data_IF_867215992082
#
_entry.id   IF_867215992082
#
_cell.length_a   1.000
_cell.length_b   1.000
_cell.length_c   1.000
_cell.angle_alpha   90.00
_cell.angle_beta   90.00
_cell.angle_gamma   90.00
#
_symmetry.space_group_name_H-M   'P 1'
#
loop_
_entity.id
_entity.type
_entity.pdbx_description
1 polymer ?
#
# COMPACT_ATOMS: atom_id res chain seq x y z
N UNK A 1 -3.82 -38.21 -45.33
CA UNK A 1 -3.70 -37.63 -43.85
C UNK A 1 -2.87 -38.89 -43.27
N UNK A 2 -1.74 -38.74 -42.77
CA UNK A 2 -1.31 -40.09 -41.71
C UNK A 2 -1.21 -38.93 -40.64
N UNK A 3 -1.80 -39.63 -39.87
CA UNK A 3 -1.74 -39.10 -38.30
C UNK A 3 -0.53 -39.38 -37.54
N UNK A 4 0.03 -38.56 -36.75
CA UNK A 4 1.34 -38.53 -36.26
C UNK A 4 1.51 -40.45 -35.11
N UNK A 5 2.51 -40.69 -35.82
CA UNK A 5 2.43 -42.33 -34.68
C UNK A 5 2.66 -42.12 -33.71
N UNK A 6 1.97 -43.39 -32.81
CA UNK A 6 1.31 -43.45 -31.08
C UNK A 6 2.66 -43.99 -30.70
N UNK A 7 3.42 -43.63 -31.61
CA UNK A 7 5.61 -44.45 -30.71
C UNK A 7 6.31 -43.01 -30.58
N UNK A 8 5.76 -41.42 -31.03
CA UNK A 8 6.47 -40.58 -31.16
C UNK A 8 6.01 -39.72 -29.97
N UNK A 9 4.63 -39.96 -29.86
CA UNK A 9 3.87 -39.35 -28.59
C UNK A 9 4.13 -39.78 -27.05
N UNK A 10 4.53 -41.42 -27.31
CA UNK A 10 4.50 -42.51 -26.29
C UNK A 10 6.18 -42.06 -25.88
N UNK A 11 7.31 -41.77 -26.75
CA UNK A 11 8.90 -41.55 -26.44
C UNK A 11 9.20 -39.97 -25.96
N UNK A 12 7.92 -39.06 -26.12
CA UNK A 12 8.18 -37.01 -25.35
C UNK A 12 7.47 -38.04 -24.07
N UNK A 13 6.17 -38.62 -24.05
CA UNK A 13 5.70 -38.76 -22.52
C UNK A 13 7.08 -39.00 -21.58
N UNK A 14 7.88 -40.22 -22.24
CA UNK A 14 8.73 -40.93 -21.42
C UNK A 14 10.25 -39.94 -21.03
N UNK A 15 10.11 -39.13 -21.84
CA UNK A 15 11.28 -37.46 -21.84
C UNK A 15 10.69 -36.84 -20.86
N UNK A 16 9.56 -36.70 -20.75
CA UNK A 16 8.90 -35.56 -19.55
C UNK A 16 8.78 -36.33 -18.59
N UNK A 17 8.73 -37.53 -17.89
CA UNK A 17 8.61 -37.71 -17.19
C UNK A 17 10.01 -38.17 -16.81
N UNK A 18 10.86 -38.65 -17.15
CA UNK A 18 12.43 -38.24 -17.06
C UNK A 18 12.85 -36.91 -16.40
N UNK A 19 12.75 -35.68 -16.97
CA UNK A 19 12.91 -34.16 -16.72
C UNK A 19 12.21 -34.09 -15.62
N UNK A 20 11.05 -34.48 -15.18
CA UNK A 20 10.28 -34.50 -13.74
C UNK A 20 11.23 -34.81 -12.77
N UNK A 21 11.18 -36.30 -13.04
CA UNK A 21 12.06 -37.01 -11.82
C UNK A 21 13.31 -36.53 -11.27
N UNK A 22 14.19 -35.54 -12.70
CA UNK A 22 15.39 -35.15 -12.45
C UNK A 22 15.08 -33.87 -11.96
N UNK A 23 13.98 -32.89 -12.05
CA UNK A 23 13.57 -31.40 -11.38
C UNK A 23 13.42 -32.02 -9.70
N UNK A 24 12.84 -33.14 -9.59
CA UNK A 24 12.55 -33.31 -7.79
C UNK A 24 13.56 -33.56 -7.15
N UNK A 25 14.60 -34.22 -7.60
CA UNK A 25 15.98 -34.63 -7.36
C UNK A 25 16.79 -33.56 -6.89
N UNK A 26 17.04 -32.59 -7.62
CA UNK A 26 17.26 -31.37 -7.61
C UNK A 26 16.87 -30.51 -5.71
N UNK A 27 15.16 -30.30 -6.27
CA UNK A 27 14.75 -29.71 -5.43
C UNK A 27 14.85 -30.50 -3.67
N UNK A 28 14.66 -31.77 -3.69
CA UNK A 28 15.33 -33.06 -2.60
C UNK A 28 17.07 -32.38 -1.78
N UNK A 29 17.46 -32.08 -2.84
CA UNK A 29 19.28 -32.19 -2.93
C UNK A 29 19.49 -30.62 -1.83
N UNK A 30 18.54 -29.54 -2.34
CA UNK A 30 18.63 -28.24 -1.80
C UNK A 30 17.75 -28.12 -0.56
N UNK A 31 16.70 -29.10 -0.35
CA UNK A 31 15.85 -28.60 0.98
C UNK A 31 17.17 -29.30 1.92
N UNK A 32 17.98 -30.43 1.30
CA UNK A 32 18.80 -31.19 2.38
C UNK A 32 20.13 -30.24 3.12
N UNK A 33 20.40 -29.63 1.83
CA UNK A 33 21.51 -28.59 2.25
C UNK A 33 21.04 -27.33 2.86
N UNK A 34 19.64 -26.95 3.24
CA UNK A 34 19.31 -25.71 4.21
C UNK A 34 18.91 -26.17 5.63
N UNK A 35 18.31 -27.62 5.51
CA UNK A 35 18.36 -27.88 6.56
C UNK A 35 19.77 -28.49 7.92
N UNK A 36 20.69 -28.74 7.05
CA UNK A 36 22.18 -29.21 8.09
C UNK A 36 22.80 -28.14 8.48
N UNK A 37 22.27 -26.59 8.06
CA UNK A 37 22.81 -25.39 8.49
C UNK A 37 22.21 -25.17 10.14
N UNK A 38 21.20 -25.82 10.89
CA UNK A 38 21.17 -25.72 12.52
C UNK A 38 21.91 -26.87 13.16
N UNK A 39 22.71 -26.18 13.64
CA UNK A 39 23.55 -26.66 14.89
C UNK A 39 23.03 -26.15 15.58
N UNK A 40 22.53 -27.18 16.73
CA UNK A 40 21.87 -26.93 18.22
C UNK A 40 22.80 -26.68 19.33
N UNK A 41 22.84 -25.69 20.07
CA UNK A 41 23.06 -25.50 21.31
C UNK A 41 22.10 -25.71 22.18
N UNK A 42 22.09 -26.42 23.36
CA UNK A 42 21.15 -27.40 24.09
C UNK A 42 20.96 -26.08 25.40
N UNK A 43 19.83 -25.83 25.86
CA UNK A 43 19.84 -25.09 26.94
C UNK A 43 18.60 -23.95 27.57
N UNK A 44 17.27 -24.82 27.96
CA UNK A 44 16.43 -23.78 28.54
C UNK A 44 15.72 -22.77 27.78
N UNK A 45 14.11 -23.60 27.73
CA UNK A 45 13.33 -22.54 27.68
C UNK A 45 12.76 -21.55 28.45
N UNK A 46 12.65 -20.26 27.78
CA UNK A 46 11.96 -19.03 28.10
C UNK A 46 11.73 -18.61 27.25
N UNK A 47 10.38 -18.28 27.39
CA UNK A 47 9.07 -17.46 26.35
C UNK A 47 9.95 -15.95 25.86
N UNK A 48 10.56 -15.96 24.76
CA UNK A 48 11.09 -14.47 24.14
C UNK A 48 10.68 -13.59 24.20
N UNK A 49 11.29 -12.64 25.24
CA UNK A 49 11.58 -11.23 24.56
C UNK A 49 12.00 -11.07 23.46
N UNK A 50 11.61 -10.63 22.56
CA UNK A 50 11.98 -10.08 21.28
C UNK A 50 13.21 -9.47 21.56
N UNK A 51 14.36 -9.23 20.98
CA UNK A 51 15.55 -8.56 21.18
C UNK A 51 14.82 -6.94 20.43
N UNK A 52 14.98 -6.15 21.49
CA UNK A 52 14.94 -5.10 21.21
C UNK A 52 15.31 -4.60 20.01
N UNK A 53 15.21 -4.04 18.92
CA UNK A 53 15.16 -3.79 17.40
C UNK A 53 17.00 -2.97 17.49
N UNK A 54 17.79 -3.99 17.21
CA UNK A 54 19.05 -3.12 17.54
C UNK A 54 19.10 -2.04 16.31
N UNK A 55 19.26 -1.12 17.21
CA UNK A 55 18.96 0.78 16.59
C UNK A 55 20.22 1.00 15.51
N UNK A 56 20.10 0.61 14.21
CA UNK A 56 20.71 0.21 13.12
C UNK A 56 21.25 1.64 12.80
N UNK A 57 22.16 2.41 13.59
CA UNK A 57 22.66 3.76 13.48
C UNK A 57 23.53 3.86 12.00
N UNK A 58 22.76 3.39 10.97
CA UNK A 58 23.35 3.58 9.37
C UNK A 58 24.14 4.62 9.37
N UNK A 59 25.93 4.34 9.36
CA UNK A 59 26.51 5.51 9.00
C UNK A 59 27.00 5.19 7.39
N UNK A 60 26.76 6.00 6.24
CA UNK A 60 27.44 5.75 5.37
C UNK A 60 28.65 5.53 5.10
N UNK A 61 29.61 4.76 3.96
CA UNK A 61 30.89 4.54 3.82
C UNK A 61 31.15 5.44 3.40
N UNK A 62 32.40 6.19 3.76
CA UNK A 62 33.34 7.52 2.79
C UNK A 62 33.10 7.32 1.24
N UNK A 63 33.40 6.17 0.64
CA UNK A 63 33.35 5.96 -0.44
C UNK A 63 32.00 6.42 -1.03
N UNK A 64 30.68 6.14 -0.17
CA UNK A 64 29.24 6.16 -0.59
C UNK A 64 29.26 8.42 -0.25
N UNK A 65 29.45 8.71 0.50
CA UNK A 65 29.59 9.65 0.58
C UNK A 65 30.39 10.63 -0.20
N UNK A 66 31.47 10.01 -0.81
CA UNK A 66 32.17 11.06 -1.93
C UNK A 66 31.27 10.66 -3.37
N UNK A 67 30.44 9.92 -3.52
CA UNK A 67 29.19 9.41 -4.74
C UNK A 67 28.24 10.35 -4.71
N UNK A 68 27.53 10.72 -3.37
CA UNK A 68 26.36 10.95 -3.27
C UNK A 68 26.26 12.38 -4.21
N UNK A 69 27.17 13.45 -3.79
CA UNK A 69 26.48 14.32 -4.84
C UNK A 69 26.80 14.42 -5.93
N UNK A 70 27.28 13.56 -6.58
CA UNK A 70 27.30 12.78 -8.37
C UNK A 70 26.40 12.23 -9.03
N UNK A 71 25.66 11.99 -7.79
CA UNK A 71 23.88 10.78 -8.29
C UNK A 71 23.11 12.19 -8.12
N UNK A 72 22.81 13.10 -9.34
CA UNK A 72 22.20 14.27 -9.82
C UNK A 72 21.39 14.93 -8.29
N UNK A 73 21.16 15.81 -8.32
CA UNK A 73 20.30 16.77 -7.30
C UNK A 73 18.75 16.35 -8.10
N UNK A 74 17.75 15.68 -7.09
CA UNK A 74 16.29 15.26 -6.88
C UNK A 74 15.71 15.12 -7.84
N UNK A 75 15.43 13.94 -8.41
CA UNK A 75 14.24 13.51 -8.72
C UNK A 75 13.46 13.11 -7.32
N UNK A 76 14.36 12.89 -5.88
CA UNK A 76 13.76 12.64 -4.69
C UNK A 76 13.95 14.03 -3.65
N UNK A 77 14.64 15.48 -4.22
CA UNK A 77 14.03 16.50 -3.12
C UNK A 77 12.61 16.83 -3.68
N UNK A 78 12.03 16.23 -4.75
CA UNK A 78 10.12 16.91 -5.27
C UNK A 78 10.01 15.80 -4.45
N UNK A 79 10.02 15.14 -3.94
CA UNK A 79 9.47 13.45 -2.96
C UNK A 79 9.42 13.78 -1.73
N UNK A 80 10.95 14.25 -1.52
CA UNK A 80 10.80 14.33 0.32
C UNK A 80 11.34 15.67 0.94
N UNK A 81 11.11 16.80 -0.48
CA UNK A 81 11.31 18.39 0.16
C UNK A 81 9.70 18.69 0.57
N UNK A 82 9.41 19.21 1.26
CA UNK A 82 7.75 19.72 1.54
C UNK A 82 6.47 19.79 0.92
N UNK A 83 6.56 18.46 0.53
CA UNK A 83 5.28 17.65 -0.25
C UNK A 83 4.46 17.33 1.30
N UNK A 84 4.54 18.04 2.09
CA UNK A 84 2.74 17.88 2.66
C UNK A 84 2.85 16.91 3.42
N UNK A 85 3.38 16.29 4.16
CA UNK A 85 2.60 15.10 5.24
C UNK A 85 1.23 15.20 5.56
N UNK A 86 0.25 14.77 4.97
CA UNK A 86 -0.84 14.22 5.16
C UNK A 86 -1.38 15.37 5.95
N UNK A 87 -1.65 16.80 5.53
CA UNK A 87 -2.37 17.88 5.34
C UNK A 87 -2.62 17.97 7.26
N UNK A 88 -0.88 18.72 7.70
CA UNK A 88 -0.62 19.06 9.24
C UNK A 88 -2.06 19.39 10.25
N UNK A 89 -2.71 19.55 9.70
CA UNK A 89 -4.60 19.59 10.25
C UNK A 89 -5.22 18.84 10.27
N UNK A 90 -4.97 17.27 9.42
CA UNK A 90 -5.91 16.07 9.75
C UNK A 90 -5.19 15.36 11.24
N UNK A 91 -3.73 15.45 11.31
CA UNK A 91 -3.46 14.79 12.39
C UNK A 91 -3.75 15.39 14.30
N UNK A 92 -4.32 16.42 13.92
CA UNK A 92 -5.10 17.14 15.26
C UNK A 92 -6.54 16.16 15.27
N UNK A 93 -7.23 15.59 14.55
CA UNK A 93 -8.24 15.04 14.60
C UNK A 93 -8.14 13.30 14.63
N UNK A 94 -6.54 12.53 14.65
CA UNK A 94 -6.56 11.38 14.95
C UNK A 94 -7.09 10.84 16.16
N UNK A 95 -7.59 9.77 16.46
CA UNK A 95 -7.59 9.07 17.78
C UNK A 95 -6.01 8.36 18.40
N UNK A 96 -5.99 7.98 19.43
CA UNK A 96 -5.11 6.97 19.44
C UNK A 96 -4.39 6.10 18.62
N UNK A 97 -6.08 5.42 18.46
CA UNK A 97 -5.75 4.37 17.23
C UNK A 97 -4.82 4.65 15.74
N UNK A 98 -5.84 5.61 15.19
CA UNK A 98 -4.93 6.27 13.94
C UNK A 98 -3.89 7.12 14.05
N UNK A 99 -3.45 7.23 15.37
CA UNK A 99 -2.13 7.97 15.39
C UNK A 99 -1.22 6.91 15.36
N UNK A 100 -1.41 5.93 16.10
CA UNK A 100 -0.64 4.82 15.97
C UNK A 100 -0.67 4.18 14.58
N UNK A 101 -1.43 4.00 13.87
CA UNK A 101 -1.82 3.70 12.27
C UNK A 101 -0.76 4.47 11.33
N UNK A 102 -0.98 5.69 11.74
CA UNK A 102 -0.34 6.56 10.86
C UNK A 102 1.30 6.76 11.33
N UNK A 103 1.55 6.55 12.29
CA UNK A 103 3.27 6.26 13.05
C UNK A 103 3.78 5.03 11.96
N UNK A 104 2.98 3.80 11.82
CA UNK A 104 3.55 2.79 11.44
C UNK A 104 3.57 2.59 9.74
N UNK A 105 2.75 3.58 9.44
CA UNK A 105 2.33 3.78 7.98
C UNK A 105 3.57 4.49 7.11
N UNK A 106 4.02 5.93 8.26
CA UNK A 106 5.44 7.06 7.84
C UNK A 106 6.74 5.73 8.07
N UNK A 107 6.65 5.37 8.96
CA UNK A 107 8.19 4.27 9.49
C UNK A 107 7.55 3.28 8.30
N UNK A 108 7.08 2.93 7.53
CA UNK A 108 7.15 1.82 6.57
C UNK A 108 7.48 2.64 5.04
N UNK A 109 6.97 3.78 5.21
CA UNK A 109 7.30 4.75 4.08
C UNK A 109 8.88 5.41 3.94
N UNK A 110 9.36 5.59 5.39
CA UNK A 110 10.65 6.01 5.48
C UNK A 110 11.46 4.58 5.16
N UNK A 111 11.37 3.66 5.39
CA UNK A 111 11.97 2.55 4.98
C UNK A 111 12.22 1.91 3.79
N UNK A 112 10.85 1.81 3.38
CA UNK A 112 11.37 2.30 1.44
C UNK A 112 11.83 2.71 0.94
N UNK A 113 11.58 4.14 1.21
CA UNK A 113 12.46 5.50 0.96
C UNK A 113 14.15 5.06 1.14
N UNK A 114 14.32 4.36 2.09
CA UNK A 114 15.85 4.62 2.48
C UNK A 114 16.48 3.22 1.73
N UNK A 115 15.33 2.35 0.94
CA UNK A 115 16.16 1.17 0.02
C UNK A 115 16.45 1.86 -1.18
N UNK A 116 15.57 2.84 -1.62
CA UNK A 116 15.70 2.91 -2.92
C UNK A 116 17.28 3.91 -3.89
N UNK A 117 17.83 4.41 -2.18
CA UNK A 117 19.51 5.16 -2.44
C UNK A 117 19.99 4.11 -2.44
N UNK A 118 20.47 3.00 -2.10
CA UNK A 118 21.10 1.67 -1.92
C UNK A 118 21.26 1.02 -3.13
N UNK A 119 19.87 1.10 -3.23
CA UNK A 119 19.66 0.22 -4.38
C UNK A 119 20.33 1.46 -5.94
N UNK A 120 19.65 2.32 -5.97
CA UNK A 120 20.61 3.27 -7.28
C UNK A 120 22.28 3.22 -7.02
N UNK A 121 22.71 3.49 -5.85
CA UNK A 121 24.19 2.99 -5.92
C UNK A 121 24.82 1.64 -6.33
N UNK A 122 24.05 0.60 -6.00
CA UNK A 122 24.05 -0.89 -6.27
C UNK A 122 24.53 -1.08 -7.88
N UNK A 123 23.19 -0.02 -8.45
CA UNK A 123 23.19 -0.09 -10.19
C UNK A 123 24.73 0.42 -11.01
N UNK A 124 24.52 1.62 -9.92
CA UNK A 124 25.97 2.34 -10.55
C UNK A 124 27.14 1.72 -10.62
N UNK A 125 27.75 0.78 -9.08
CA UNK A 125 28.48 0.02 -8.93
C UNK A 125 28.95 -1.24 -9.67
N UNK A 126 27.67 -1.93 -10.33
CA UNK A 126 27.27 -2.76 -10.99
C UNK A 126 27.91 -2.58 -12.42
N UNK A 127 27.35 -1.35 -12.88
CA UNK A 127 27.93 -1.00 -14.76
C UNK A 127 29.37 -2.04 -14.96
N UNK A 128 30.35 -1.05 -14.39
CA UNK A 128 32.07 -1.71 -14.62
C UNK A 128 31.75 -3.20 -14.49
N UNK A 129 31.27 -3.65 -13.77
CA UNK A 129 31.50 -4.79 -13.41
C UNK A 129 30.85 -6.08 -14.17
N UNK A 130 29.84 -5.77 -14.33
CA UNK A 130 29.09 -6.51 -15.40
C UNK A 130 29.44 -6.72 -17.56
N UNK A 131 29.65 -7.93 -17.56
CA UNK A 131 29.38 -8.28 -18.83
C UNK A 131 28.48 -7.68 -19.61
N UNK A 132 28.86 -7.41 -21.04
CA UNK A 132 27.43 -7.19 -22.11
C UNK A 132 26.37 -7.42 -21.91
N UNK A 133 26.62 -8.91 -21.98
CA UNK A 133 25.47 -10.00 -22.13
C UNK A 133 24.58 -9.81 -20.93
N UNK A 134 24.90 -9.38 -19.99
CA UNK A 134 24.24 -9.45 -18.80
C UNK A 134 24.27 -8.11 -18.21
N UNK A 135 24.21 -6.91 -18.37
CA UNK A 135 23.65 -5.33 -18.22
C UNK A 135 21.74 -5.56 -18.03
N UNK A 136 21.66 -5.77 -19.45
CA UNK A 136 20.43 -6.04 -19.93
C UNK A 136 19.77 -6.68 -18.73
N UNK A 137 19.65 -7.84 -18.60
CA UNK A 137 18.74 -8.53 -17.70
C UNK A 137 19.09 -7.92 -15.85
N UNK A 138 19.63 -7.40 -15.54
CA UNK A 138 20.31 -6.75 -14.20
C UNK A 138 19.39 -5.31 -14.00
N UNK A 139 19.77 -5.10 -15.15
CA UNK A 139 19.13 -3.76 -15.34
C UNK A 139 17.72 -3.70 -15.33
N UNK A 140 17.03 -4.56 -16.29
CA UNK A 140 15.66 -4.68 -16.11
C UNK A 140 15.39 -5.07 -15.00
N UNK A 141 15.66 -6.15 -13.96
CA UNK A 141 15.53 -6.39 -13.03
C UNK A 141 15.64 -5.36 -11.88
N UNK A 142 16.60 -4.67 -11.76
CA UNK A 142 16.88 -3.21 -10.77
C UNK A 142 15.66 -2.42 -11.24
N UNK A 143 15.46 -2.29 -12.49
CA UNK A 143 14.28 -1.00 -12.51
C UNK A 143 12.66 -1.87 -12.26
N UNK A 144 12.37 -3.49 -12.39
CA UNK A 144 11.46 -4.18 -11.62
C UNK A 144 11.32 -3.28 -10.23
N UNK A 145 12.33 -3.77 -9.86
CA UNK A 145 12.49 -3.62 -7.98
C UNK A 145 12.21 -2.03 -7.65
N UNK A 146 12.75 -1.64 -8.80
CA UNK A 146 12.68 0.05 -8.10
C UNK A 146 11.22 0.51 -8.63
N UNK A 147 10.42 0.32 -9.22
CA UNK A 147 9.20 0.44 -9.52
C UNK A 147 7.98 -0.15 -8.81
N UNK A 148 8.45 -1.59 -8.52
CA UNK A 148 7.61 -2.03 -7.09
C UNK A 148 7.56 -1.30 -5.60
N UNK A 149 8.81 -1.18 -5.59
CA UNK A 149 9.25 0.13 -4.37
C UNK A 149 8.23 1.31 -4.16
N UNK A 150 8.60 1.65 -5.74
CA UNK A 150 7.45 3.12 -5.57
C UNK A 150 5.90 3.41 -5.82
N UNK A 151 5.50 1.80 -6.28
CA UNK A 151 3.94 0.86 -6.49
C UNK A 151 3.91 0.67 -4.74
N UNK A 152 4.85 0.39 -4.19
CA UNK A 152 4.40 0.50 -2.41
C UNK A 152 4.26 1.52 -2.18
N UNK A 153 5.27 2.37 -2.49
CA UNK A 153 5.15 3.54 -1.65
C UNK A 153 3.95 4.82 -2.06
N UNK A 154 3.29 4.94 -2.84
CA UNK A 154 2.67 5.11 -3.70
C UNK A 154 0.97 4.89 -2.61
N UNK A 155 1.14 3.61 -2.80
CA UNK A 155 -0.22 2.69 -2.29
C UNK A 155 -0.35 2.97 -0.19
N UNK A 156 1.04 3.24 0.00
CA UNK A 156 1.32 3.55 1.70
C UNK A 156 0.61 4.71 1.64
N UNK A 157 1.02 6.28 0.53
CA UNK A 157 0.47 7.43 0.90
C UNK A 157 -1.13 7.47 0.74
N UNK A 158 -1.35 6.52 -0.33
CA UNK A 158 -3.12 6.84 -0.61
C UNK A 158 -3.56 6.29 1.29
N UNK A 159 -3.00 5.23 1.40
CA UNK A 159 -3.56 4.90 2.64
C UNK A 159 -3.42 5.50 4.23
N UNK A 160 -2.11 6.58 3.99
CA UNK A 160 -2.23 7.91 4.58
C UNK A 160 -3.05 9.02 4.57
N UNK A 161 -3.41 8.88 3.04
CA UNK A 161 -4.44 9.86 2.79
C UNK A 161 -5.67 9.85 3.13
N UNK A 162 -6.37 8.37 3.09
CA UNK A 162 -7.74 7.79 3.49
C UNK A 162 -7.96 8.01 4.94
N UNK A 163 -6.65 7.69 5.88
CA UNK A 163 -6.83 7.69 7.18
C UNK A 163 -6.78 9.44 7.45
N UNK A 164 -6.44 10.35 6.86
CA UNK A 164 -6.72 11.54 7.32
C UNK A 164 -8.17 12.32 7.17
N UNK A 165 -8.96 11.91 5.82
CA UNK A 165 -9.86 12.13 5.61
C UNK A 165 -10.99 11.27 6.55
N UNK A 166 -10.90 10.38 6.86
CA UNK A 166 -11.63 9.06 7.78
C UNK A 166 -11.67 10.06 8.94
N UNK A 167 -10.40 10.63 9.71
CA UNK A 167 -10.23 11.41 10.78
C UNK A 167 -10.84 12.90 10.51
N UNK A 168 -11.03 13.74 9.46
CA UNK A 168 -11.59 14.62 9.56
C UNK A 168 -13.12 14.43 8.88
N UNK A 169 -14.12 13.46 8.38
CA UNK A 169 -15.14 13.40 8.09
C UNK A 169 -15.08 11.99 8.13
N UNK A 170 -15.58 11.39 9.48
CA UNK A 170 -16.03 9.67 9.46
C UNK A 170 -17.34 9.60 8.09
N UNK A 171 -17.87 10.36 7.97
CA UNK A 171 -18.47 9.76 6.99
C UNK A 171 -18.67 9.76 5.80
N UNK A 172 -17.51 10.06 5.17
CA UNK A 172 -16.43 9.76 3.67
C UNK A 172 -15.90 8.41 4.06
N UNK A 173 -17.03 7.29 4.06
CA UNK A 173 -16.75 5.92 3.49
C UNK A 173 -16.87 6.06 1.99
N UNK A 174 -15.95 6.56 1.11
CA UNK A 174 -15.77 5.89 -0.52
C UNK A 174 -15.14 4.67 -0.75
N UNK A 175 -15.54 3.71 -1.34
CA UNK A 175 -14.61 2.66 -1.93
C UNK A 175 -14.29 3.15 -3.06
N UNK A 176 -12.68 2.60 -3.44
CA UNK A 176 -12.34 3.80 -4.36
C UNK A 176 -11.99 3.13 -5.55
N UNK A 177 -12.69 3.21 -6.66
CA UNK A 177 -12.80 2.27 -7.39
C UNK A 177 -11.64 2.66 -8.85
N UNK A 178 -11.20 3.65 -8.74
CA UNK A 178 -9.87 4.26 -9.65
C UNK A 178 -8.75 4.27 -8.59
N UNK A 179 -7.92 3.78 -8.47
CA UNK A 179 -5.87 3.58 -8.10
C UNK A 179 -5.88 4.85 -8.61
N UNK A 180 -5.62 6.60 -8.15
CA UNK A 180 -4.87 7.05 -7.94
C UNK A 180 -3.98 7.45 -6.76
N UNK A 181 -2.81 6.60 -6.87
CA UNK A 181 -2.30 6.82 -5.80
C UNK A 181 -1.65 7.90 -4.81
N UNK A 182 -1.62 8.70 -5.50
CA UNK A 182 -1.18 10.69 -4.90
C UNK A 182 -2.57 11.39 -5.13
N UNK A 183 -2.79 11.67 -4.26
CA UNK A 183 -4.01 12.79 -4.87
C UNK A 183 -3.00 14.46 -4.07
N UNK A 184 -3.31 15.34 -5.32
CA UNK A 184 -2.66 16.30 -5.12
C UNK A 184 -3.34 17.41 -3.78
N UNK A 185 -3.01 18.17 -3.11
CA UNK A 185 -3.37 18.98 -2.28
C UNK A 185 -4.47 19.51 -2.77
N UNK A 186 -4.34 20.27 -3.56
CA UNK A 186 -5.11 21.08 -4.39
C UNK A 186 -6.60 20.31 -5.05
N UNK A 187 -6.51 19.11 -5.05
CA UNK A 187 -7.73 17.70 -5.20
C UNK A 187 -8.00 17.65 -3.80
N UNK A 188 -7.40 17.54 -3.09
CA UNK A 188 -8.08 17.14 -1.83
C UNK A 188 -9.09 18.30 -1.04
N UNK A 189 -8.30 19.95 -1.38
CA UNK A 189 -9.16 20.48 -0.83
C UNK A 189 -10.70 21.03 -1.46
N UNK A 190 -10.28 20.73 -3.14
CA UNK A 190 -11.83 20.79 -3.91
C UNK A 190 -12.79 19.67 -3.61
N UNK A 191 -12.35 18.62 -3.59
CA UNK A 191 -13.00 17.05 -2.53
C UNK A 191 -13.63 17.74 -1.37
N UNK A 192 -12.88 18.02 -0.97
CA UNK A 192 -13.96 18.50 0.52
C UNK A 192 -14.78 19.50 0.36
N UNK A 193 -14.01 20.87 -0.31
CA UNK A 193 -15.24 21.81 -0.61
C UNK A 193 -16.89 21.00 -1.31
N UNK A 194 -16.40 20.25 -2.07
CA UNK A 194 -17.77 19.00 -2.68
C UNK A 194 -18.37 18.53 -1.67
N UNK A 195 -17.80 18.38 -1.07
CA UNK A 195 -18.30 17.39 0.26
C UNK A 195 -19.19 18.16 1.09
N UNK A 196 -18.37 19.48 1.43
CA UNK A 196 -18.99 20.41 3.01
C UNK A 196 -20.61 20.60 1.59
N UNK A 197 -20.60 21.45 0.86
CA UNK A 197 -21.63 21.54 0.01
C UNK A 197 -22.58 20.62 -0.65
N UNK A 198 -22.20 19.24 -0.49
CA UNK A 198 -22.97 18.56 -0.78
C UNK A 198 -23.80 17.96 0.52
N UNK A 199 -22.79 17.90 1.83
CA UNK A 199 -24.01 17.92 3.20
C UNK A 199 -24.32 18.90 3.32
N UNK A 200 -24.16 20.10 3.47
CA UNK A 200 -24.94 21.45 3.31
C UNK A 200 -26.34 21.10 2.59
N UNK A 201 -26.33 21.21 1.22
CA UNK A 201 -27.36 20.74 0.55
C UNK A 201 -28.21 19.54 0.97
N UNK A 202 -27.90 17.98 1.73
CA UNK A 202 -28.82 17.44 1.98
C UNK A 202 -29.21 17.97 3.64
N UNK A 203 -28.64 18.91 4.05
CA UNK A 203 -29.33 19.11 5.52
C UNK A 203 -30.31 20.01 5.09
N UNK A 204 -30.33 21.25 4.45
CA UNK A 204 -31.40 22.11 4.09
C UNK A 204 -32.37 21.42 3.42
N UNK A 205 -32.39 20.37 2.49
CA UNK A 205 -33.33 19.59 1.81
C UNK A 205 -34.20 18.39 2.94
N UNK A 206 -33.09 18.03 4.32
CA UNK A 206 -33.76 17.40 5.02
C UNK A 206 -35.01 18.14 6.40
N UNK A 207 -34.26 19.88 6.47
CA UNK A 207 -34.78 21.07 6.46
C UNK A 207 -36.25 21.17 6.17
N UNK A 208 -36.37 21.53 4.81
CA UNK A 208 -37.81 21.52 3.79
C UNK A 208 -38.36 20.15 3.96
N UNK A 209 -37.98 19.16 4.05
CA UNK A 209 -38.98 17.80 4.25
C UNK A 209 -39.55 18.18 5.69
N UNK A 210 -39.17 18.49 6.64
CA UNK A 210 -39.57 18.40 8.15
C UNK A 210 -40.83 19.96 8.17
N UNK A 211 -40.80 20.53 7.58
CA UNK A 211 -41.99 21.56 7.37
C UNK A 211 -43.10 21.42 6.52
N UNK A 212 -43.22 20.55 5.42
CA UNK A 212 -43.84 19.79 4.29
C UNK A 212 -45.52 19.09 5.53
N UNK A 213 -44.57 18.44 6.34
CA UNK A 213 -46.12 17.45 7.13
C UNK A 213 -46.41 18.55 8.50
N UNK A 214 -45.80 19.48 8.84
CA UNK A 214 -46.92 19.65 9.81
C UNK A 214 -47.87 20.83 9.84
N UNK A 215 -48.35 20.91 8.38
CA UNK A 215 -49.41 21.92 8.37
C UNK A 215 -50.87 21.12 7.63
N UNK A 216 -50.80 19.77 7.86
CA UNK A 216 -51.75 19.21 7.38
C UNK A 216 -52.74 18.55 8.53
N UNK A 217 -52.46 19.09 9.66
CA UNK A 217 -52.78 18.28 11.11
C UNK A 217 -53.98 19.44 11.90
N UNK A 218 -54.90 20.01 11.22
CA UNK A 218 -55.85 20.46 12.02
C UNK A 218 -57.05 21.13 11.11
N UNK A 219 -58.26 20.10 11.01
CA UNK A 219 -59.55 20.10 10.25
C UNK A 219 -60.33 19.12 11.06
N UNK A 220 -60.68 18.73 12.33
CA UNK A 220 -61.15 17.85 12.47
C UNK A 220 -62.11 18.82 12.95
N UNK A 221 -63.39 18.59 12.03
CA UNK A 221 -64.93 19.55 12.13
C UNK A 221 -65.71 18.71 12.97
N UNK A 222 -65.97 18.75 14.10
CA UNK A 222 -66.86 17.95 15.52
C UNK A 222 -68.66 18.33 15.44
N UNK A 223 -68.85 17.50 14.13
CA UNK A 223 -70.10 17.41 14.18
C UNK A 223 -70.85 16.48 15.11
N UNK A 224 -71.09 16.90 16.45
CA UNK A 224 -71.90 16.17 17.19
C UNK A 224 -73.91 16.40 16.88
N UNK A 225 -74.27 15.67 16.45
CA UNK A 225 -76.28 15.37 15.90
C UNK A 225 -76.37 14.83 17.10
N UNK A 226 -77.30 15.50 17.99
CA UNK A 226 -78.31 14.43 18.80
C UNK A 226 -79.47 14.36 17.84
N UNK A 227 -80.11 13.16 18.74
CA UNK A 227 -81.84 12.63 18.83
C UNK A 227 -81.82 11.40 18.56
N UNK A 228 -82.86 10.79 18.36
CA UNK A 228 -83.80 10.54 19.68
C UNK A 228 -83.89 8.87 19.45
N UNK A 229 -84.41 8.39 20.52
CA UNK A 229 -85.34 7.60 20.67
C UNK A 229 -86.52 7.46 21.54
N UNK A 230 -87.65 7.89 21.34
CA UNK A 230 -88.75 7.43 22.17
C UNK A 230 -89.94 6.94 20.72
#
# INVERSE_FOLDING_TARGET
>A
MEGPSENQTNNHILQLTEQVAQQQRLLEELCRVCSDAQTVLPGASVPHDLPVQPSFDWVPSPTLVALLPTLQPSLFNNMLADEESAIPDAAKYFNKGQSAEDTKLCNLQYTLSAVLRPLDVLGHMLLPILLPDQIECIYSTMNDIRTLLLHTAGTINEHCNQLALRAVHPAIYKPTEKKEYTMLPETFRETLSQYTTLQKSIRDARWLNRNRFKNQSSSSTNNNNTSSFF
#
